data_IF_767283495523
#
_entry.id   IF_767283495523
#
_cell.length_a   1.000
_cell.length_b   1.000
_cell.length_c   1.000
_cell.angle_alpha   90.00
_cell.angle_beta   90.00
_cell.angle_gamma   90.00
#
_symmetry.space_group_name_H-M   'P 1'
#
loop_
_entity.id
_entity.type
_entity.pdbx_description
1 polymer ?
#
# COMPACT_ATOMS: atom_id res chain seq x y z
N UNK A 1 -5.36 5.93 -23.83
CA UNK A 1 -4.23 6.28 -22.82
C UNK A 1 -3.35 5.46 -23.24
N UNK A 2 -1.65 6.57 -23.49
CA UNK A 2 -0.88 6.19 -24.56
C UNK A 2 0.06 5.25 -23.26
N UNK A 3 0.59 4.14 -23.49
CA UNK A 3 1.90 3.26 -22.57
C UNK A 3 3.16 4.50 -23.09
N UNK A 4 3.53 5.41 -22.19
CA UNK A 4 4.69 5.74 -21.70
C UNK A 4 5.28 4.75 -21.05
N UNK A 5 6.01 3.76 -21.48
CA UNK A 5 6.95 2.92 -20.89
C UNK A 5 7.99 4.04 -21.06
N UNK A 6 8.23 4.12 -19.20
CA UNK A 6 9.53 5.62 -18.52
C UNK A 6 10.76 5.02 -19.46
N UNK A 7 11.04 6.05 -19.72
CA UNK A 7 12.29 5.97 -20.22
C UNK A 7 13.38 5.24 -18.52
N UNK A 8 13.74 4.18 -18.79
CA UNK A 8 14.94 4.11 -17.63
C UNK A 8 15.77 5.04 -16.96
N UNK A 9 15.35 5.04 -15.78
CA UNK A 9 16.51 6.31 -15.21
C UNK A 9 17.87 6.21 -15.18
N UNK A 10 18.42 7.09 -15.28
CA UNK A 10 20.11 7.07 -15.12
C UNK A 10 20.48 5.77 -14.08
N UNK A 11 19.74 5.70 -12.82
CA UNK A 11 20.35 4.78 -12.00
C UNK A 11 20.13 3.36 -12.61
N UNK A 12 19.01 3.07 -13.16
CA UNK A 12 18.76 1.90 -13.59
C UNK A 12 19.91 1.82 -15.12
N UNK A 13 20.40 2.21 -15.82
CA UNK A 13 20.87 2.10 -16.66
C UNK A 13 22.40 2.16 -16.06
N UNK A 14 23.04 2.69 -14.99
CA UNK A 14 24.02 2.47 -14.28
C UNK A 14 23.93 0.88 -13.94
N UNK A 15 22.78 0.54 -13.30
CA UNK A 15 22.44 -1.16 -12.97
C UNK A 15 22.69 -2.03 -14.09
N UNK A 16 22.58 -1.94 -15.39
CA UNK A 16 22.27 -2.91 -16.05
C UNK A 16 23.88 -2.42 -16.82
N UNK A 17 24.78 -1.64 -16.47
CA UNK A 17 26.34 -1.58 -17.00
C UNK A 17 26.74 -2.50 -15.95
N UNK A 18 27.02 -2.12 -14.66
CA UNK A 18 27.35 -2.71 -13.80
C UNK A 18 27.09 -4.09 -13.55
N UNK A 19 25.91 -5.02 -14.03
CA UNK A 19 25.57 -6.28 -13.82
C UNK A 19 26.67 -6.77 -15.66
N UNK A 20 26.22 -6.14 -16.54
CA UNK A 20 27.09 -6.37 -17.65
C UNK A 20 28.57 -6.95 -17.20
N UNK A 21 29.08 -6.02 -16.66
CA UNK A 21 30.38 -6.05 -16.19
C UNK A 21 30.74 -7.10 -15.44
N UNK A 22 29.90 -7.52 -14.24
CA UNK A 22 29.46 -8.44 -13.43
C UNK A 22 29.81 -9.87 -14.10
N UNK A 23 28.78 -10.01 -15.31
CA UNK A 23 28.91 -11.24 -16.46
C UNK A 23 29.90 -11.23 -16.77
N UNK A 24 30.45 -10.30 -17.48
CA UNK A 24 31.64 -10.72 -18.08
C UNK A 24 32.97 -10.65 -17.08
N UNK A 25 33.26 -10.19 -15.77
CA UNK A 25 33.79 -10.62 -14.84
C UNK A 25 33.87 -12.07 -14.68
N UNK A 26 32.41 -12.73 -14.26
CA UNK A 26 32.34 -14.36 -14.01
C UNK A 26 33.44 -14.74 -15.26
N UNK A 27 32.89 -14.49 -16.58
CA UNK A 27 33.13 -15.69 -17.68
C UNK A 27 34.77 -15.12 -17.92
N UNK A 28 35.44 -13.91 -17.31
CA UNK A 28 36.69 -14.41 -17.40
C UNK A 28 37.48 -14.93 -16.17
N UNK A 29 36.88 -15.39 -14.91
CA UNK A 29 36.78 -15.77 -13.58
C UNK A 29 36.60 -17.26 -14.01
N UNK A 30 36.30 -17.52 -14.78
CA UNK A 30 35.46 -19.02 -15.27
C UNK A 30 37.32 -19.27 -16.39
N UNK A 31 37.44 -18.59 -17.02
CA UNK A 31 38.43 -19.04 -18.17
C UNK A 31 39.55 -19.00 -17.38
N UNK A 32 39.70 -18.18 -16.63
CA UNK A 32 41.28 -18.37 -15.88
C UNK A 32 41.43 -19.32 -14.75
N UNK A 33 40.39 -20.32 -14.21
CA UNK A 33 39.97 -21.48 -13.77
C UNK A 33 40.21 -22.44 -14.87
N UNK A 34 39.73 -22.33 -16.04
CA UNK A 34 40.02 -23.45 -17.04
C UNK A 34 41.49 -23.55 -17.01
N UNK A 35 42.22 -22.11 -17.06
CA UNK A 35 43.58 -22.07 -17.70
C UNK A 35 44.64 -22.74 -16.76
N UNK A 36 43.78 -22.58 -15.14
CA UNK A 36 44.89 -22.85 -14.00
C UNK A 36 44.53 -24.53 -14.10
N UNK A 37 43.18 -25.14 -14.34
CA UNK A 37 43.17 -26.59 -14.37
C UNK A 37 43.94 -27.05 -15.59
N UNK A 38 44.22 -26.66 -16.76
CA UNK A 38 44.72 -26.93 -17.72
C UNK A 38 46.03 -27.15 -17.45
N UNK A 39 46.49 -25.53 -16.80
CA UNK A 39 48.70 -25.90 -16.32
C UNK A 39 48.59 -26.60 -15.74
N UNK A 40 47.79 -26.78 -14.29
CA UNK A 40 47.78 -28.19 -13.12
C UNK A 40 48.22 -29.79 -14.06
N UNK A 41 47.29 -29.59 -14.99
CA UNK A 41 47.14 -31.10 -15.54
C UNK A 41 47.98 -31.44 -16.97
N UNK A 42 48.84 -30.53 -17.64
CA UNK A 42 49.88 -30.64 -18.52
C UNK A 42 51.00 -31.02 -18.07
N UNK A 43 51.18 -32.57 -18.07
CA UNK A 43 52.35 -33.30 -17.80
C UNK A 43 53.53 -33.18 -18.47
N UNK A 44 53.46 -33.43 -20.08
CA UNK A 44 54.23 -33.37 -21.17
C UNK A 44 55.17 -32.76 -22.19
N UNK A 45 54.74 -31.56 -22.08
CA UNK A 45 55.31 -30.73 -22.87
C UNK A 45 56.21 -29.28 -22.70
N UNK A 46 57.17 -28.77 -22.61
CA UNK A 46 57.77 -27.81 -21.65
C UNK A 46 57.38 -26.60 -22.54
N UNK A 47 56.98 -26.27 -23.48
CA UNK A 47 56.69 -25.21 -23.90
C UNK A 47 55.08 -24.71 -23.86
N UNK A 48 54.02 -25.91 -23.75
CA UNK A 48 53.04 -25.54 -23.20
C UNK A 48 52.95 -24.74 -21.95
N UNK A 49 53.33 -24.57 -20.74
CA UNK A 49 53.36 -24.28 -19.70
C UNK A 49 53.49 -22.88 -19.61
N UNK A 50 54.99 -22.20 -20.38
CA UNK A 50 54.97 -21.01 -20.08
C UNK A 50 53.80 -19.70 -21.07
N UNK A 51 53.39 -20.87 -22.09
CA UNK A 51 52.44 -20.08 -23.08
C UNK A 51 50.55 -19.83 -22.10
N UNK A 52 50.48 -20.91 -21.50
CA UNK A 52 49.68 -20.84 -20.86
C UNK A 52 49.50 -20.00 -19.42
N UNK A 53 50.81 -19.78 -18.53
CA UNK A 53 51.22 -18.81 -17.60
C UNK A 53 50.94 -17.82 -18.16
N UNK A 54 51.15 -17.10 -19.65
CA UNK A 54 50.80 -15.75 -19.99
C UNK A 54 49.38 -15.54 -20.26
N UNK A 55 48.73 -16.68 -20.30
CA UNK A 55 47.39 -16.66 -20.74
C UNK A 55 46.70 -16.07 -19.40
N UNK A 56 47.05 -17.07 -18.18
CA UNK A 56 46.91 -16.52 -16.75
C UNK A 56 46.90 -15.23 -16.37
N UNK A 57 47.70 -14.62 -16.76
CA UNK A 57 48.37 -13.72 -16.48
C UNK A 57 47.30 -12.31 -17.01
N UNK A 58 47.17 -12.77 -18.42
CA UNK A 58 46.15 -11.53 -19.20
C UNK A 58 44.85 -11.68 -18.63
N UNK A 59 44.32 -13.48 -18.54
CA UNK A 59 43.07 -13.08 -18.13
C UNK A 59 43.23 -12.38 -16.89
N UNK A 60 44.19 -12.15 -15.98
CA UNK A 60 44.15 -11.80 -14.81
C UNK A 60 44.11 -10.40 -14.99
N UNK A 61 44.96 -9.89 -14.92
CA UNK A 61 44.62 -8.27 -15.97
C UNK A 61 44.00 -7.49 -16.51
N UNK A 62 42.94 -8.29 -16.82
CA UNK A 62 41.22 -8.24 -17.30
C UNK A 62 40.71 -7.99 -16.39
N UNK A 63 40.83 -9.37 -15.63
CA UNK A 63 39.88 -9.36 -14.08
C UNK A 63 40.08 -8.14 -13.11
N UNK A 64 41.18 -7.64 -13.25
CA UNK A 64 41.48 -6.61 -12.29
C UNK A 64 41.14 -4.84 -12.59
N UNK A 65 41.36 -5.11 -14.10
CA UNK A 65 40.74 -4.15 -15.15
C UNK A 65 39.13 -3.84 -14.72
N UNK A 66 38.65 -4.97 -14.97
CA UNK A 66 37.02 -5.36 -14.81
C UNK A 66 36.71 -4.52 -13.59
N UNK A 67 37.61 -4.85 -12.78
CA UNK A 67 37.03 -4.93 -11.20
C UNK A 67 37.16 -3.04 -11.01
N UNK A 68 38.01 -2.91 -11.44
CA UNK A 68 37.94 -1.60 -11.44
C UNK A 68 36.83 -0.33 -12.13
N UNK A 69 36.33 -1.00 -13.07
CA UNK A 69 35.48 -0.49 -13.96
C UNK A 69 34.45 -0.63 -13.25
N UNK A 70 34.60 -1.71 -12.77
CA UNK A 70 32.53 -2.29 -11.83
C UNK A 70 32.74 -1.06 -10.47
N UNK A 71 33.98 -0.64 -10.02
CA UNK A 71 33.85 0.49 -8.64
C UNK A 71 33.51 1.42 -9.21
N UNK A 72 34.47 2.12 -10.33
CA UNK A 72 34.08 3.33 -10.72
C UNK A 72 32.63 3.67 -11.25
N UNK A 73 32.34 2.45 -11.93
CA UNK A 73 30.59 2.81 -12.55
C UNK A 73 29.49 2.69 -10.87
N UNK A 74 30.05 1.91 -9.82
CA UNK A 74 29.28 1.76 -8.97
C UNK A 74 29.18 3.14 -8.15
N UNK A 75 30.73 3.92 -8.16
CA UNK A 75 30.34 4.80 -7.16
C UNK A 75 30.13 6.36 -8.38
N UNK A 76 30.05 6.03 -9.50
CA UNK A 76 29.11 7.04 -10.13
C UNK A 76 28.02 6.91 -10.20
N UNK A 77 27.30 5.90 -10.19
CA UNK A 77 26.24 5.26 -9.54
C UNK A 77 25.14 5.81 -8.44
N UNK A 78 26.32 6.12 -7.52
CA UNK A 78 25.73 6.89 -6.26
C UNK A 78 24.87 8.25 -6.16
N UNK A 79 25.12 9.40 -7.20
CA UNK A 79 24.37 10.30 -6.74
C UNK A 79 22.59 9.87 -7.82
N UNK A 80 23.15 9.04 -8.98
CA UNK A 80 21.89 9.06 -9.34
C UNK A 80 21.01 8.26 -8.79
N UNK A 81 20.99 7.01 -7.53
CA UNK A 81 21.09 6.38 -6.84
C UNK A 81 20.16 7.37 -5.75
N UNK A 82 20.62 8.03 -5.19
CA UNK A 82 20.22 9.21 -4.37
C UNK A 82 18.99 9.89 -5.06
N UNK A 83 19.38 10.65 -6.60
CA UNK A 83 18.31 10.87 -7.05
C UNK A 83 17.12 10.26 -7.28
N UNK A 84 17.10 8.75 -7.65
CA UNK A 84 16.01 8.36 -7.72
C UNK A 84 15.46 7.63 -6.34
N UNK A 85 16.41 7.93 -5.03
CA UNK A 85 15.06 7.49 -4.21
C UNK A 85 14.83 8.71 -3.25
N UNK A 86 15.13 9.78 -3.71
CA UNK A 86 14.30 11.37 -3.80
C UNK A 86 12.72 11.23 -4.33
N UNK A 87 13.07 10.91 -5.58
CA UNK A 87 12.04 11.01 -6.12
C UNK A 87 11.18 10.10 -5.55
N UNK A 88 11.52 9.03 -5.74
CA UNK A 88 10.21 7.94 -5.14
C UNK A 88 10.47 8.30 -3.51
N UNK A 89 10.96 8.99 -2.53
CA UNK A 89 9.87 9.51 -1.58
C UNK A 89 8.82 10.47 -1.56
N UNK A 90 9.59 11.60 -2.32
CA UNK A 90 8.69 12.85 -2.81
C UNK A 90 6.95 11.83 -3.71
N UNK A 91 7.00 10.97 -4.58
CA UNK A 91 5.86 9.96 -4.84
C UNK A 91 5.09 9.40 -3.75
N UNK A 92 5.60 8.81 -2.46
CA UNK A 92 5.21 7.92 -1.73
C UNK A 92 4.74 9.26 -0.44
N UNK A 93 5.23 10.53 -0.09
CA UNK A 93 4.65 11.54 0.47
C UNK A 93 3.36 12.12 -0.35
N UNK A 94 3.38 12.15 -1.95
CA UNK A 94 2.15 12.78 -2.63
C UNK A 94 1.08 12.01 -2.35
N UNK A 95 1.22 10.65 -2.23
CA UNK A 95 0.32 9.53 -2.15
C UNK A 95 -0.52 9.50 -0.86
N UNK A 96 0.80 9.57 -0.07
CA UNK A 96 0.07 9.80 1.77
C UNK A 96 -1.12 11.18 1.73
N UNK A 97 -0.60 12.10 1.13
CA UNK A 97 -1.33 13.30 1.18
C UNK A 97 -2.45 13.03 0.77
N UNK A 98 -2.90 12.47 -0.65
CA UNK A 98 -3.77 12.02 -1.14
C UNK A 98 -4.60 11.31 -0.32
N UNK A 99 -3.98 10.50 0.29
CA UNK A 99 -5.43 9.09 1.38
C UNK A 99 -5.54 9.90 2.27
N UNK A 100 -4.67 11.12 2.75
CA UNK A 100 -5.01 11.65 3.87
C UNK A 100 -6.24 12.76 3.46
N UNK A 101 -6.33 13.29 2.30
CA UNK A 101 -6.84 13.88 1.99
C UNK A 101 -8.40 13.09 1.98
N UNK A 102 -8.47 12.20 1.20
CA UNK A 102 -9.68 10.88 1.26
C UNK A 102 -10.20 10.72 2.32
N UNK A 103 -9.38 10.13 3.32
CA UNK A 103 -9.68 9.80 4.89
C UNK A 103 -10.60 11.25 5.37
N UNK A 104 -10.27 12.25 5.31
CA UNK A 104 -10.49 13.39 5.95
C UNK A 104 -11.96 13.66 5.27
N UNK A 105 -11.99 13.58 4.15
CA UNK A 105 -13.50 14.01 3.17
C UNK A 105 -14.45 13.06 3.74
N UNK A 106 -14.05 11.67 3.56
CA UNK A 106 -14.90 10.38 4.53
C UNK A 106 -15.47 11.15 5.99
N UNK A 107 -14.51 10.55 6.89
CA UNK A 107 -14.75 11.18 7.93
C UNK A 107 -15.57 12.43 7.92
N UNK A 108 -15.36 13.70 7.19
CA UNK A 108 -16.37 14.70 7.57
C UNK A 108 -17.84 13.80 6.93
N UNK A 109 -17.83 13.62 5.98
CA UNK A 109 -19.09 12.94 5.36
C UNK A 109 -20.18 11.84 6.64
N UNK A 110 -18.54 11.13 6.92
CA UNK A 110 -19.61 10.46 7.77
C UNK A 110 -20.40 11.12 9.07
N UNK A 111 -19.03 11.95 9.56
CA UNK A 111 -19.68 12.94 10.87
C UNK A 111 -20.94 13.88 10.61
N UNK A 112 -21.48 13.96 9.23
CA UNK A 112 -22.99 14.87 8.57
C UNK A 112 -23.68 14.20 8.48
N UNK A 113 -23.59 12.57 7.97
CA UNK A 113 -24.87 11.71 8.06
C UNK A 113 -25.14 11.07 9.41
N UNK A 114 -23.91 10.91 10.53
CA UNK A 114 -24.43 10.62 12.02
C UNK A 114 -24.79 11.49 12.39
N UNK A 115 -24.74 12.70 12.03
CA UNK A 115 -25.78 14.06 12.31
C UNK A 115 -26.81 14.45 12.26
N UNK A 116 -27.63 13.97 11.10
CA UNK A 116 -28.75 13.67 10.39
C UNK A 116 -29.00 12.27 10.97
N UNK A 117 -28.90 11.60 10.60
CA UNK A 117 -29.41 10.27 11.67
C UNK A 117 -29.74 10.83 12.73
N UNK A 118 -29.34 10.93 13.94
CA UNK A 118 -29.60 11.62 15.31
C UNK A 118 -30.50 12.30 15.19
N UNK A 119 -30.58 13.72 14.51
CA UNK A 119 -32.07 14.51 14.26
C UNK A 119 -33.08 13.75 13.67
N UNK A 120 -32.99 12.78 13.16
CA UNK A 120 -33.89 12.20 12.41
C UNK A 120 -34.67 11.47 13.61
N UNK A 121 -33.81 10.71 14.44
CA UNK A 121 -33.64 9.72 15.13
C UNK A 121 -34.80 10.06 16.31
N UNK A 122 -34.39 12.06 16.81
CA UNK A 122 -34.95 12.87 17.88
C UNK A 122 -36.31 12.83 17.67
N UNK A 123 -36.39 13.43 16.13
CA UNK A 123 -37.48 13.72 15.45
C UNK A 123 -38.71 12.53 15.33
N UNK A 124 -38.60 11.20 15.43
CA UNK A 124 -39.10 10.45 15.14
C UNK A 124 -39.74 10.02 16.79
N UNK A 125 -38.67 10.33 17.48
CA UNK A 125 -38.85 10.00 19.21
C UNK A 125 -39.90 10.94 19.36
N UNK A 126 -40.19 11.97 19.20
CA UNK A 126 -41.01 12.92 19.40
C UNK A 126 -42.04 13.23 18.74
N UNK A 127 -42.24 12.36 17.37
CA UNK A 127 -43.27 12.43 16.58
C UNK A 127 -44.47 10.97 17.18
N UNK A 128 -43.83 9.92 17.74
CA UNK A 128 -44.31 9.56 18.57
C UNK A 128 -45.47 9.47 19.55
N UNK A 129 -44.11 9.93 20.62
CA UNK A 129 -44.57 10.02 22.50
C UNK A 129 -46.01 11.36 22.29
N UNK A 130 -45.86 12.18 21.51
CA UNK A 130 -47.19 13.15 21.61
C UNK A 130 -48.41 11.99 21.17
N UNK A 131 -48.49 11.27 20.15
CA UNK A 131 -49.29 10.31 20.10
C UNK A 131 -50.07 9.13 21.26
N UNK A 132 -48.72 9.18 21.90
CA UNK A 132 -48.80 7.73 22.71
C UNK A 132 -49.52 8.06 23.97
N UNK A 133 -49.29 9.76 24.37
CA UNK A 133 -50.26 10.45 25.50
C UNK A 133 -51.04 10.82 24.99
N UNK A 134 -51.45 11.52 24.25
CA UNK A 134 -52.90 11.67 23.24
C UNK A 134 -53.88 10.20 23.36
N UNK A 135 -53.17 8.97 22.75
CA UNK A 135 -54.06 7.80 23.05
C UNK A 135 -54.03 7.61 24.77
N UNK A 136 -53.57 7.95 25.02
CA UNK A 136 -53.65 7.68 26.82
C UNK A 136 -54.49 8.67 27.83
N UNK A 137 -54.71 9.53 27.41
CA UNK A 137 -55.64 10.62 27.09
C UNK A 137 -57.10 10.33 27.11
N UNK A 138 -57.42 9.88 25.65
CA UNK A 138 -58.29 9.39 24.86
C UNK A 138 -59.09 8.06 26.23
N UNK A 139 -57.92 7.25 26.16
CA UNK A 139 -58.40 5.38 26.80
C UNK A 139 -58.88 6.01 28.07
N UNK A 140 -58.07 7.13 29.01
CA UNK A 140 -58.83 7.11 30.59
C UNK A 140 -60.14 8.66 30.39
N UNK A 141 -60.40 9.20 29.47
CA UNK A 141 -61.43 9.44 29.43
C UNK A 141 -62.52 8.84 28.62
N UNK A 142 -62.54 8.07 28.30
CA UNK A 142 -63.12 6.67 27.78
C UNK A 142 -63.56 6.40 29.18
N UNK A 143 -62.53 5.21 29.79
CA UNK A 143 -63.12 4.72 31.08
C UNK A 143 -63.67 5.71 32.10
N UNK A 144 -63.14 6.89 32.54
CA UNK A 144 -64.41 7.40 33.00
C UNK A 144 -65.84 7.85 32.73
N UNK A 145 -65.83 7.84 31.43
CA UNK A 145 -67.33 8.47 31.09
C UNK A 145 -68.38 6.83 30.80
N UNK A 146 -67.55 5.31 30.75
CA UNK A 146 -68.02 4.73 31.10
C UNK A 146 -68.36 3.76 32.44
N UNK A 147 -67.79 4.74 33.49
CA UNK A 147 -67.55 4.78 35.11
C UNK A 147 -69.46 5.11 34.84
N UNK A 148 -69.51 6.68 34.62
CA UNK A 148 -70.08 7.69 34.74
C UNK A 148 -71.85 6.91 34.16
N UNK A 149 -71.49 6.62 32.94
CA UNK A 149 -72.71 6.21 32.11
C UNK A 149 -73.02 4.79 32.59
N UNK A 150 -72.66 3.93 33.61
CA UNK A 150 -72.51 2.69 34.82
C UNK A 150 -73.51 2.71 35.52
N UNK A 151 -73.09 4.53 36.25
CA UNK A 151 -73.67 4.93 37.78
C UNK A 151 -75.19 5.43 37.21
N UNK A 152 -75.46 6.49 36.25
CA UNK A 152 -76.57 6.57 35.64
C UNK A 152 -77.72 5.85 35.04
N UNK A 153 -76.95 4.43 34.49
CA UNK A 153 -78.02 3.74 34.24
C UNK A 153 -78.47 2.72 35.23
N UNK A 154 -77.46 2.61 36.86
CA UNK A 154 -78.00 2.07 37.78
C UNK A 154 -79.01 3.29 38.99
N UNK A 155 -78.67 4.68 38.55
CA UNK A 155 -80.01 5.36 39.03
C UNK A 155 -80.96 5.43 38.49
N UNK A 156 -81.03 5.18 36.91
CA UNK A 156 -82.29 5.11 36.37
C UNK A 156 -83.03 4.13 36.48
N UNK A 157 -82.42 2.69 36.41
CA UNK A 157 -82.87 1.18 36.87
C UNK A 157 -83.47 1.25 37.86
N UNK A 158 -82.83 2.19 39.16
CA UNK A 158 -83.08 2.00 40.54
C UNK A 158 -84.39 2.99 41.15
N UNK A 159 -84.79 3.76 40.14
CA UNK A 159 -85.58 4.59 40.05
C UNK A 159 -87.31 4.24 39.34
N UNK A 160 -87.45 3.17 39.14
CA UNK A 160 -88.10 2.21 38.51
C UNK A 160 -89.59 1.24 39.74
N UNK A 161 -88.81 1.54 41.11
CA UNK A 161 -89.96 1.08 42.22
C UNK A 161 -90.24 1.80 42.50
#
# INVERSE_FOLDING_TARGET
MGLFTPNKTEYEKFQERIEAKRAKQAELEDKRQQLEAFFQTAILDEAAPEKVAAQIKEVTEALELTAKEISILEAAALPHRADYLRSRIQECEAQEQKYNQECSKLNQAFEKKKTEFNNAQKAYWEQIRVPSSMFDKARNERERLEIELDELERQASGSEM
#
